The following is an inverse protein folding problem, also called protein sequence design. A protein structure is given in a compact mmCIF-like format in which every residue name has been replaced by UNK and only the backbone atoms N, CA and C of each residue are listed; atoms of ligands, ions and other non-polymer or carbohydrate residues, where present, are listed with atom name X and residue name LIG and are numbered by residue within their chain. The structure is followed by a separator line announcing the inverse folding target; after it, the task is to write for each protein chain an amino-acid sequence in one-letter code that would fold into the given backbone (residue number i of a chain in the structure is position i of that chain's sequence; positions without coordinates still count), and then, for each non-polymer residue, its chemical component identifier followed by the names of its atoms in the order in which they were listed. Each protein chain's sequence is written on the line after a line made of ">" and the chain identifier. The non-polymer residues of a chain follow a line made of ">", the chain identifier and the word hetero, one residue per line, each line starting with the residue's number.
data_IF_106131004975
#
_entry.id   IF_106131004975
#
_cell.length_a   1.000
_cell.length_b   1.000
_cell.length_c   1.000
_cell.angle_alpha   90.00
_cell.angle_beta   90.00
_cell.angle_gamma   90.00
#
_symmetry.space_group_name_H-M   'P 1'
#
loop_
_entity.id
_entity.type
_entity.pdbx_description
1 polymer ?
#
# COMPACT_ATOMS: atom_id res chain seq x y z
N UNK A 1 -2.60 22.75 -2.26
CA UNK A 1 -2.06 21.62 -1.02
C UNK A 1 -1.50 20.70 -2.38
N UNK A 2 -0.48 20.30 -2.20
CA UNK A 2 0.41 19.86 -2.81
C UNK A 2 -0.26 17.82 -2.23
N UNK A 3 -0.35 17.15 -3.81
CA UNK A 3 -0.46 15.94 -3.10
C UNK A 3 0.81 14.58 -3.17
N UNK A 4 1.33 14.46 -2.20
CA UNK A 4 2.95 13.63 -2.34
C UNK A 4 2.15 12.02 -2.30
N UNK A 5 2.75 11.63 -3.48
CA UNK A 5 2.46 9.97 -3.24
C UNK A 5 3.66 9.10 -2.56
N UNK A 6 3.24 8.15 -2.19
CA UNK A 6 4.30 7.04 -1.46
C UNK A 6 5.09 6.30 -2.07
N UNK A 7 6.45 6.00 -2.61
CA UNK A 7 7.25 5.30 -3.30
C UNK A 7 7.04 3.96 -3.27
N UNK A 8 7.37 2.76 -3.61
CA UNK A 8 7.51 1.62 -3.33
C UNK A 8 8.62 1.82 -2.51
N UNK A 9 9.56 2.31 -2.38
CA UNK A 9 10.77 1.82 -1.16
C UNK A 9 10.16 2.52 -0.12
N UNK A 10 9.94 3.60 0.08
CA UNK A 10 9.24 4.18 1.36
C UNK A 10 8.38 2.93 1.97
N UNK A 11 7.23 2.15 0.94
CA UNK A 11 5.84 1.14 2.03
C UNK A 11 6.62 0.25 2.03
N UNK A 12 7.87 -0.17 1.51
CA UNK A 12 8.91 -1.35 1.20
C UNK A 12 9.84 -1.30 2.81
N UNK A 13 10.36 -0.36 3.21
CA UNK A 13 10.81 -0.11 4.87
C UNK A 13 10.17 -0.08 5.48
N UNK A 14 8.79 0.62 5.57
CA UNK A 14 7.83 0.71 6.62
C UNK A 14 7.14 -0.79 6.62
N UNK A 15 6.72 -1.59 5.76
CA UNK A 15 6.30 -2.51 5.87
C UNK A 15 7.71 -3.50 6.69
N UNK A 16 8.92 -3.87 6.43
CA UNK A 16 10.24 -4.66 7.38
C UNK A 16 9.66 -3.82 8.67
N UNK A 17 9.83 -2.93 8.68
CA UNK A 17 9.46 -1.98 10.27
C UNK A 17 8.35 -2.76 11.04
N UNK A 18 7.37 -2.48 10.28
CA UNK A 18 6.29 -3.25 11.05
C UNK A 18 6.40 -4.69 11.15
N UNK A 19 6.97 -5.60 10.79
CA UNK A 19 7.44 -7.28 10.81
C UNK A 19 8.17 -6.45 11.73
N UNK A 20 9.09 -6.03 11.93
CA UNK A 20 10.06 -6.30 12.78
C UNK A 20 9.40 -5.26 14.31
N UNK A 21 8.32 -5.00 14.62
CA UNK A 21 7.66 -4.43 15.98
C UNK A 21 7.23 -5.16 16.30
N UNK A 22 6.10 -6.24 15.23
CA UNK A 22 5.16 -6.29 15.75
C UNK A 22 5.26 -7.89 15.12
N UNK A 23 5.97 -8.29 14.88
CA UNK A 23 5.99 -9.90 14.15
C UNK A 23 5.15 -10.01 12.58
N UNK A 24 6.11 -11.17 12.08
CA UNK A 24 5.25 -11.63 10.88
C UNK A 24 5.97 -12.34 9.61
N UNK A 25 5.59 -12.60 8.93
CA UNK A 25 6.30 -12.98 7.83
C UNK A 25 7.09 -11.94 7.27
N UNK A 26 8.41 -12.44 7.22
CA UNK A 26 9.47 -11.32 6.31
C UNK A 26 9.09 -11.65 4.83
N UNK A 27 9.47 -10.53 4.02
CA UNK A 27 8.90 -10.55 2.27
C UNK A 27 7.57 -10.21 2.11
N UNK A 28 8.08 -9.64 0.47
CA UNK A 28 6.22 -9.16 -0.07
C UNK A 28 6.17 -10.69 -0.53
N UNK A 29 4.40 -10.73 -0.51
CA UNK A 29 4.10 -12.25 -1.22
C UNK A 29 4.04 -11.63 -2.95
N UNK A 30 3.81 -10.37 -3.51
CA UNK A 30 4.10 -10.25 -5.12
C UNK A 30 4.70 -8.41 -4.76
N UNK A 31 5.56 -8.59 -5.31
CA UNK A 31 6.04 -7.11 -5.97
C UNK A 31 5.00 -6.32 -6.87
N UNK A 32 4.45 -6.82 -7.81
CA UNK A 32 3.71 -6.08 -8.83
C UNK A 32 2.58 -5.69 -8.33
N UNK A 33 2.22 -6.23 -7.32
CA UNK A 33 0.39 -6.52 -7.02
C UNK A 33 0.72 -5.01 -5.64
N UNK A 34 2.08 -5.16 -5.23
CA UNK A 34 1.79 -4.00 -4.31
C UNK A 34 2.36 -2.84 -5.16
N UNK A 35 3.04 -2.99 -6.30
CA UNK A 35 3.03 -1.65 -7.04
C UNK A 35 1.96 -1.33 -7.70
N UNK A 36 0.76 -2.16 -7.84
CA UNK A 36 -0.26 -2.32 -8.73
C UNK A 36 -1.20 -1.20 -7.65
N UNK A 37 -1.43 -2.07 -6.34
CA UNK A 37 -1.61 -1.00 -5.32
C UNK A 37 -1.18 0.65 -4.65
N UNK A 38 -0.17 0.86 -5.11
CA UNK A 38 0.34 2.17 -5.29
C UNK A 38 -0.23 3.59 -6.25
N UNK A 39 0.04 2.50 -7.75
CA UNK A 39 -0.52 3.79 -8.73
C UNK A 39 -2.19 3.29 -8.54
N UNK A 40 -2.78 2.87 -7.98
CA UNK A 40 -4.24 2.74 -7.72
C UNK A 40 -5.04 4.29 -7.15
N UNK A 41 -4.31 4.90 -6.41
CA UNK A 41 -4.63 5.85 -6.15
C UNK A 41 -4.47 7.41 -7.03
N UNK A 42 -2.83 6.87 -7.80
CA UNK A 42 -3.21 7.88 -8.76
C UNK A 42 -3.71 8.05 -9.97
N UNK A 43 -4.56 6.91 -10.23
CA UNK A 43 -5.35 6.57 -11.50
C UNK A 43 -6.18 7.97 -11.86
N UNK A 44 -5.39 8.27 -13.17
CA UNK A 44 -6.74 9.42 -13.69
C UNK A 44 -7.63 8.84 -14.70
N UNK A 45 -8.94 9.72 -14.78
CA UNK A 45 -9.67 9.61 -15.88
C UNK A 45 -10.03 11.07 -16.40
N UNK A 46 -10.18 11.18 -17.56
CA UNK A 46 -10.38 12.30 -18.20
C UNK A 46 -9.61 13.68 -17.56
N UNK A 47 -7.92 13.76 -17.69
CA UNK A 47 -7.29 14.44 -16.60
C UNK A 47 -7.05 14.93 -15.53
N UNK A 48 -8.60 14.46 -14.80
CA UNK A 48 -9.07 14.52 -13.24
C UNK A 48 -8.16 13.25 -12.37
N UNK A 49 -8.03 13.64 -11.21
CA UNK A 49 -7.93 12.22 -10.20
C UNK A 49 -9.50 11.66 -10.21
N UNK A 50 -8.85 10.46 -10.46
CA UNK A 50 -10.22 9.43 -10.02
C UNK A 50 -10.84 9.90 -8.62
N UNK A 51 -9.95 9.99 -8.13
CA UNK A 51 -9.97 10.29 -6.26
C UNK A 51 -10.23 11.77 -5.92
N UNK A 52 -11.30 12.37 -5.36
CA UNK A 52 -11.53 13.55 -5.10
C UNK A 52 -10.53 14.32 -4.32
N UNK A 53 -10.65 13.05 -3.46
CA UNK A 53 -9.54 13.84 -2.13
C UNK A 53 -8.65 13.70 -1.92
N UNK A 54 -7.84 14.09 -0.97
CA UNK A 54 -6.62 13.14 0.14
C UNK A 54 -7.50 11.62 0.53
N UNK A 55 -8.46 11.81 1.00
CA UNK A 55 -9.35 11.20 2.29
C UNK A 55 -9.62 10.01 0.88
N UNK A 56 -9.78 9.86 -0.01
CA UNK A 56 -10.53 9.00 -0.78
C UNK A 56 -8.96 8.19 -1.73
N UNK A 57 -8.05 8.70 -1.98
CA UNK A 57 -6.81 8.01 -1.99
C UNK A 57 -6.09 7.35 -0.69
N UNK A 58 -6.28 7.97 0.02
CA UNK A 58 -6.05 7.18 1.49
C UNK A 58 -6.57 5.96 1.66
N UNK A 59 -7.91 6.18 1.06
CA UNK A 59 -8.81 4.73 1.10
C UNK A 59 -8.39 3.70 0.45
N UNK A 60 -7.98 4.66 -1.00
CA UNK A 60 -7.40 3.58 -2.48
C UNK A 60 -6.11 2.60 -1.81
N UNK A 61 -5.54 3.73 -1.02
CA UNK A 61 -4.00 2.93 -1.04
C UNK A 61 -4.27 1.76 -0.04
N UNK A 62 -5.17 1.94 1.59
CA UNK A 62 -5.79 0.80 2.23
C UNK A 62 -5.95 -0.41 1.82
N UNK A 63 -7.45 -0.18 0.81
CA UNK A 63 -7.88 -1.45 0.04
C UNK A 63 -6.82 -1.88 -0.88
N UNK A 64 -6.02 -1.29 -1.44
CA UNK A 64 -5.14 -1.88 -2.77
C UNK A 64 -3.70 -2.43 -1.59
N UNK A 65 -3.84 -1.78 -0.43
CA UNK A 65 -2.30 -3.00 0.69
C UNK A 65 -3.33 -4.02 1.08
N UNK A 66 -4.16 -3.59 1.56
CA UNK A 66 -5.45 -4.99 2.50
C UNK A 66 -5.81 -6.14 1.63
N UNK A 67 -6.25 -5.73 0.48
CA UNK A 67 -6.19 -6.92 -1.10
C UNK A 67 -5.27 -7.93 -1.25
N UNK A 68 -4.29 -6.54 -1.91
CA UNK A 68 -2.80 -7.64 -2.14
C UNK A 68 -2.08 -7.93 -1.36
N UNK A 69 -1.82 -7.95 0.37
CA UNK A 69 -1.19 -8.10 0.65
C UNK A 69 -2.07 -8.54 2.16
N UNK A 70 -2.21 -9.73 2.53
CA UNK A 70 -2.58 -10.24 3.69
C UNK A 70 -0.71 -10.75 4.08
N UNK A 71 -0.42 -10.37 5.24
CA UNK A 71 0.36 -10.72 5.86
C UNK A 71 -0.04 -11.93 6.55
N UNK A 72 0.40 -13.27 6.13
CA UNK A 72 0.13 -14.47 7.00
C UNK A 72 0.75 -13.94 8.23
N UNK A 73 0.24 -13.72 9.07
CA UNK A 73 0.45 -14.18 10.74
C UNK A 73 0.17 -15.63 11.26
N UNK A 74 1.25 -16.14 11.35
CA UNK A 74 1.55 -17.21 11.65
C UNK A 74 1.59 -17.01 12.97
N UNK A 75 0.28 -17.43 13.46
CA UNK A 75 0.29 -17.55 14.86
C UNK A 75 0.90 -18.51 15.86
N UNK A 76 2.11 -18.17 15.94
CA UNK A 76 3.08 -19.40 17.12
C UNK A 76 2.02 -19.48 18.36
N UNK A 77 0.87 -20.03 18.33
CA UNK A 77 1.00 -21.02 19.30
C UNK A 77 2.20 -22.23 19.97
#
# INVERSE_FOLDING_TARGET
>A
MEIYFLSLQIVKALHEDQVKLYGGLQGLRDANLLDSALNYPKVTFSQCYLHPDVHYMAAAYAVGIIKNHRSSKVIQT
#
